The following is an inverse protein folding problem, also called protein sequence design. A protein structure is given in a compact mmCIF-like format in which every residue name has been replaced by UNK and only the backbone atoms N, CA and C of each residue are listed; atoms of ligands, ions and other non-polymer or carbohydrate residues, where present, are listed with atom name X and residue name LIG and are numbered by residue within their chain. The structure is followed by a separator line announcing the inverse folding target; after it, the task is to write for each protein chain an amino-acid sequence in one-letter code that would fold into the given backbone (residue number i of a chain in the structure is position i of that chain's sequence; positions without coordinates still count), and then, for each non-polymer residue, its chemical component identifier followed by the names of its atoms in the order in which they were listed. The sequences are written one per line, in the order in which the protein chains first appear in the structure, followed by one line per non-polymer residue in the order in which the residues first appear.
data_IF_804987757717
#
_entry.id   IF_804987757717
#
_cell.length_a   1.000
_cell.length_b   1.000
_cell.length_c   1.000
_cell.angle_alpha   90.00
_cell.angle_beta   90.00
_cell.angle_gamma   90.00
#
_symmetry.space_group_name_H-M   'P 1'
#
loop_
_entity.id
_entity.type
_entity.pdbx_description
1 polymer ?
#
# COMPACT_ATOMS: atom_id res chain seq x y z
N UNK A 1 7.83 -12.06 10.21
CA UNK A 1 6.58 -11.42 10.17
C UNK A 1 5.15 -12.33 9.95
N UNK A 2 5.01 -13.14 9.11
CA UNK A 2 4.45 -14.51 8.75
C UNK A 2 4.09 -14.96 10.52
N UNK A 3 5.10 -15.83 10.62
CA UNK A 3 5.44 -16.69 11.67
C UNK A 3 4.64 -16.37 13.00
N UNK A 4 5.22 -14.96 13.25
CA UNK A 4 5.29 -14.28 14.38
C UNK A 4 3.84 -13.69 14.50
N UNK A 5 3.14 -13.30 13.42
CA UNK A 5 1.66 -12.97 13.32
C UNK A 5 0.66 -14.61 13.66
N UNK A 6 1.62 -15.55 13.31
CA UNK A 6 0.65 -16.70 13.37
C UNK A 6 0.93 -17.56 14.68
N UNK A 7 1.86 -17.39 15.17
CA UNK A 7 1.99 -17.27 16.93
C UNK A 7 1.16 -16.52 17.15
N UNK A 8 1.23 -15.08 17.70
CA UNK A 8 0.32 -13.97 18.29
C UNK A 8 -1.17 -14.61 18.27
N UNK A 9 -2.03 -14.67 17.10
CA UNK A 9 -2.94 -15.53 16.67
C UNK A 9 -3.44 -16.71 17.40
N UNK A 10 -2.29 -17.70 17.52
CA UNK A 10 -2.62 -18.89 18.49
C UNK A 10 -2.83 -18.45 19.70
N UNK A 11 -2.44 -17.99 20.24
CA UNK A 11 -1.91 -17.14 21.57
C UNK A 11 -3.82 -16.82 21.97
N UNK A 12 -3.45 -15.29 21.01
CA UNK A 12 -4.90 -14.73 21.37
C UNK A 12 -6.20 -15.79 21.30
N UNK A 13 -6.67 -17.01 20.23
CA UNK A 13 -7.34 -17.87 20.46
C UNK A 13 -7.25 -18.68 21.68
N UNK A 14 -6.43 -18.92 22.01
CA UNK A 14 -6.38 -19.84 23.51
C UNK A 14 -6.71 -19.06 24.65
N UNK A 15 -6.89 -17.64 24.56
CA UNK A 15 -7.29 -17.06 25.79
C UNK A 15 -8.02 -16.30 25.54
N UNK A 16 -8.68 -15.85 24.79
CA UNK A 16 -10.09 -15.30 24.30
C UNK A 16 -11.03 -16.12 23.21
N UNK A 17 -10.66 -16.98 22.77
CA UNK A 17 -11.44 -17.90 22.27
C UNK A 17 -11.55 -17.58 20.38
N UNK A 18 -11.49 -18.71 19.70
CA UNK A 18 -11.42 -18.71 18.36
C UNK A 18 -12.39 -17.90 17.60
N UNK A 19 -13.74 -17.22 17.96
CA UNK A 19 -14.12 -16.23 17.46
C UNK A 19 -13.52 -14.87 17.84
N UNK A 20 -12.56 -14.83 18.82
CA UNK A 20 -11.80 -13.72 18.97
C UNK A 20 -10.87 -13.40 17.86
N UNK A 21 -10.15 -14.36 17.06
CA UNK A 21 -8.97 -14.67 16.61
C UNK A 21 -9.56 -15.45 15.08
N UNK A 22 -10.58 -15.43 14.44
CA UNK A 22 -10.77 -16.21 13.58
C UNK A 22 -9.50 -15.95 12.37
N UNK A 23 -9.55 -17.74 12.35
CA UNK A 23 -8.31 -18.19 11.11
C UNK A 23 -8.82 -17.12 9.91
N UNK A 24 -7.36 -16.96 9.20
CA UNK A 24 -7.71 -16.34 8.14
C UNK A 24 -8.35 -16.81 6.79
N UNK A 25 -9.38 -16.70 6.35
CA UNK A 25 -9.85 -17.42 5.15
C UNK A 25 -9.09 -17.21 4.13
N UNK A 26 -8.73 -18.33 3.14
CA UNK A 26 -8.30 -18.15 1.60
C UNK A 26 -9.67 -17.30 0.96
N UNK A 27 -9.47 -16.59 -0.05
CA UNK A 27 -10.82 -16.06 -1.08
C UNK A 27 -10.81 -16.66 -2.07
N UNK A 28 -11.99 -16.98 -2.43
CA UNK A 28 -12.62 -17.85 -3.34
C UNK A 28 -11.92 -17.59 -4.80
N UNK A 29 -11.04 -16.49 -5.17
CA UNK A 29 -10.61 -15.95 -6.55
C UNK A 29 -9.09 -16.43 -5.97
N UNK A 30 -8.45 -17.27 -7.43
CA UNK A 30 -7.09 -17.70 -7.35
C UNK A 30 -6.47 -16.25 -8.22
N UNK A 31 -5.42 -15.50 -7.13
CA UNK A 31 -4.56 -14.33 -7.64
C UNK A 31 -3.14 -15.16 -7.47
N UNK A 32 -2.90 -14.67 -8.78
CA UNK A 32 -1.07 -15.23 -8.86
C UNK A 32 -0.61 -13.57 -8.92
N UNK A 33 1.05 -13.52 -8.25
CA UNK A 33 1.53 -12.29 -8.96
C UNK A 33 2.76 -13.68 -9.50
N UNK A 34 3.65 -12.63 -9.85
CA UNK A 34 5.22 -13.00 -10.71
C UNK A 34 5.64 -12.09 -11.85
N UNK A 35 6.38 -12.31 -11.87
CA UNK A 35 7.47 -11.54 -12.78
C UNK A 35 7.18 -12.39 -14.79
N UNK A 36 7.08 -11.61 -15.75
CA UNK A 36 6.22 -12.33 -17.21
C UNK A 36 7.77 -13.12 -17.80
N UNK A 37 7.97 -14.59 -17.76
CA UNK A 37 8.81 -15.02 -18.34
C UNK A 37 8.51 -14.77 -19.75
N UNK A 38 7.70 -14.98 -20.11
CA UNK A 38 6.89 -15.11 -21.39
C UNK A 38 5.16 -14.93 -22.06
N UNK A 39 5.03 -14.12 -22.92
CA UNK A 39 3.66 -13.52 -23.32
C UNK A 39 3.80 -14.15 -24.77
N UNK A 40 2.33 -14.63 -25.29
CA UNK A 40 2.10 -15.01 -26.24
C UNK A 40 0.84 -14.73 -26.62
N UNK A 41 0.30 -14.95 -27.33
CA UNK A 41 -1.30 -14.26 -28.22
C UNK A 41 -2.44 -14.72 -26.92
N UNK A 42 -2.47 -16.02 -26.21
CA UNK A 42 -3.11 -16.40 -25.11
C UNK A 42 -2.58 -17.36 -24.02
N UNK A 43 -1.52 -16.85 -23.88
CA UNK A 43 -0.52 -17.92 -22.82
C UNK A 43 0.65 -16.68 -22.28
N UNK A 44 0.24 -16.41 -20.85
CA UNK A 44 0.83 -16.10 -19.98
C UNK A 44 2.05 -16.90 -18.74
N UNK A 45 2.96 -16.58 -19.10
CA UNK A 45 4.31 -17.47 -18.59
C UNK A 45 4.61 -16.81 -17.21
N UNK A 46 4.45 -17.00 -16.14
CA UNK A 46 5.16 -16.03 -14.59
C UNK A 46 6.28 -17.15 -14.25
N UNK A 47 7.06 -16.02 -13.46
CA UNK A 47 7.77 -16.83 -12.22
C UNK A 47 7.38 -15.70 -11.15
N UNK A 48 6.98 -16.72 -10.33
CA UNK A 48 6.53 -16.40 -8.91
C UNK A 48 7.35 -17.15 -7.53
N UNK A 49 6.73 -16.64 -6.30
CA UNK A 49 7.30 -17.19 -5.61
C UNK A 49 7.84 -19.19 -5.69
N UNK A 50 6.68 -19.68 -6.10
CA UNK A 50 6.76 -20.87 -5.87
C UNK A 50 6.80 -21.43 -7.30
N UNK A 51 7.56 -21.17 -8.21
CA UNK A 51 8.38 -21.26 -9.19
C UNK A 51 7.28 -21.18 -10.88
N UNK A 52 7.64 -21.84 -11.65
CA UNK A 52 6.59 -21.09 -12.84
C UNK A 52 5.14 -21.19 -12.82
N UNK A 53 4.78 -20.35 -13.64
CA UNK A 53 2.92 -20.61 -13.56
C UNK A 53 2.59 -20.43 -14.87
N UNK A 54 2.18 -21.02 -15.44
CA UNK A 54 1.10 -21.03 -16.67
C UNK A 54 0.00 -20.55 -16.74
N UNK A 55 -0.64 -19.78 -17.50
CA UNK A 55 -2.23 -19.36 -17.29
C UNK A 55 -2.36 -18.88 -18.60
N UNK A 56 -3.94 -19.61 -19.04
CA UNK A 56 -4.31 -19.07 -20.49
C UNK A 56 -4.90 -17.71 -20.10
N UNK A 57 -5.08 -16.80 -21.29
CA UNK A 57 -5.89 -15.97 -21.37
C UNK A 57 -6.72 -15.96 -22.67
N UNK A 58 -8.20 -15.46 -22.65
CA UNK A 58 -9.24 -15.24 -23.72
C UNK A 58 -9.11 -13.86 -23.94
N UNK A 59 -10.22 -13.82 -25.05
CA UNK A 59 -10.26 -12.01 -25.88
C UNK A 59 -11.36 -11.65 -24.65
N UNK A 60 -12.19 -12.14 -23.27
CA UNK A 60 -12.67 -11.67 -22.67
C UNK A 60 -11.81 -11.11 -21.50
N UNK A 61 -10.25 -11.47 -21.74
CA UNK A 61 -9.36 -11.06 -20.46
C UNK A 61 -8.73 -9.45 -21.27
N UNK A 62 -8.78 -8.95 -19.48
CA UNK A 62 -8.92 -7.35 -19.41
C UNK A 62 -7.62 -6.67 -19.22
N UNK A 63 -6.54 -6.19 -19.19
CA UNK A 63 -5.41 -5.66 -19.36
C UNK A 63 -5.28 -4.49 -18.66
N UNK A 64 -4.47 -4.05 -17.94
CA UNK A 64 -4.54 -2.68 -17.42
C UNK A 64 -2.99 -2.54 -17.24
N UNK A 65 -2.22 -1.15 -17.79
CA UNK A 65 -0.69 -0.42 -17.62
C UNK A 65 -1.13 0.58 -17.84
N UNK A 66 -1.34 1.34 -16.33
CA UNK A 66 -2.09 3.23 -16.44
C UNK A 66 -3.42 3.09 -16.99
N UNK A 67 -4.23 2.67 -17.88
CA UNK A 67 -4.98 2.56 -18.65
C UNK A 67 -5.52 1.41 -19.27
N UNK A 68 -6.49 0.55 -19.18
CA UNK A 68 -7.16 -0.19 -19.92
C UNK A 68 -6.08 -0.66 -21.45
N UNK A 69 -6.02 -1.61 -21.70
CA UNK A 69 -5.20 -2.21 -22.87
C UNK A 69 -5.02 -3.22 -23.35
N UNK A 70 -4.59 -4.01 -24.26
CA UNK A 70 -4.60 -5.23 -24.60
C UNK A 70 -3.42 -5.96 -24.28
N UNK A 71 -3.16 -7.06 -24.71
CA UNK A 71 -2.26 -8.09 -23.78
C UNK A 71 -0.70 -7.87 -24.67
N UNK A 72 -0.75 -6.87 -25.52
CA UNK A 72 0.41 -6.36 -26.48
C UNK A 72 1.76 -5.26 -25.44
N UNK A 73 0.92 -4.76 -23.98
CA UNK A 73 1.60 -4.06 -23.02
C UNK A 73 2.31 -4.89 -22.28
N UNK A 74 2.28 -6.07 -22.18
CA UNK A 74 2.82 -7.13 -21.50
C UNK A 74 3.61 -7.02 -22.25
N UNK A 75 5.23 -7.67 -21.63
CA UNK A 75 6.74 -7.79 -21.58
C UNK A 75 7.37 -8.90 -20.65
N UNK A 76 8.30 -9.61 -21.36
CA UNK A 76 9.39 -10.34 -20.36
C UNK A 76 9.61 -9.10 -19.56
N UNK A 77 9.91 -9.44 -18.43
CA UNK A 77 10.46 -8.75 -17.01
C UNK A 77 9.47 -8.18 -16.18
N UNK A 78 8.14 -7.75 -16.77
CA UNK A 78 7.10 -6.99 -16.53
C UNK A 78 6.30 -7.92 -14.78
N UNK A 79 6.53 -7.03 -13.59
CA UNK A 79 5.86 -7.20 -12.59
C UNK A 79 4.07 -7.27 -13.05
N UNK A 80 3.34 -8.58 -12.45
CA UNK A 80 2.03 -8.39 -13.43
C UNK A 80 1.68 -9.38 -11.86
N UNK A 81 0.47 -8.59 -11.36
CA UNK A 81 -0.51 -9.21 -10.53
C UNK A 81 -2.06 -9.81 -11.88
N UNK A 82 -2.20 -11.14 -11.70
CA UNK A 82 -3.32 -11.84 -12.41
C UNK A 82 -4.24 -12.03 -11.40
N UNK A 83 -5.64 -11.87 -11.36
CA UNK A 83 -6.79 -12.46 -10.98
C UNK A 83 -7.70 -13.74 -12.15
N UNK A 84 -7.42 -14.75 -11.50
CA UNK A 84 -8.24 -15.76 -12.35
C UNK A 84 -9.12 -16.22 -12.13
N UNK A 85 -10.33 -16.90 -12.89
CA UNK A 85 -11.25 -17.06 -13.30
C UNK A 85 -11.70 -18.26 -11.93
N UNK A 86 -12.73 -18.69 -11.10
CA UNK A 86 -12.72 -20.28 -10.78
C UNK A 86 -12.17 -20.86 -11.43
N UNK A 87 -11.10 -22.09 -10.77
CA UNK A 87 -10.14 -22.88 -11.00
C UNK A 87 -9.04 -22.49 -11.58
N UNK A 88 -8.56 -21.22 -11.54
CA UNK A 88 -7.65 -20.91 -11.16
C UNK A 88 -6.27 -20.75 -12.44
N UNK A 89 -6.76 -21.44 -13.42
CA UNK A 89 -5.90 -21.42 -14.81
C UNK A 89 -5.71 -20.16 -15.60
N UNK A 90 -7.13 -19.66 -15.63
CA UNK A 90 -7.45 -18.69 -17.08
C UNK A 90 -7.76 -17.31 -16.25
N UNK A 91 -6.90 -16.28 -16.56
CA UNK A 91 -6.52 -14.99 -16.39
C UNK A 91 -8.24 -14.03 -16.89
N UNK A 92 -8.43 -13.76 -15.61
CA UNK A 92 -9.72 -13.02 -16.12
C UNK A 92 -9.24 -11.25 -16.30
N UNK A 93 -8.36 -10.98 -15.80
CA UNK A 93 -7.86 -9.78 -15.37
C UNK A 93 -6.46 -9.27 -14.89
N UNK A 94 -5.71 -8.77 -15.82
CA UNK A 94 -4.22 -8.62 -15.51
C UNK A 94 -4.18 -7.56 -15.07
N UNK A 95 -3.20 -6.78 -14.22
CA UNK A 95 -2.71 -5.33 -14.19
C UNK A 95 -1.23 -5.79 -14.85
N UNK A 96 -0.77 -4.54 -15.48
CA UNK A 96 0.73 -4.34 -15.35
C UNK A 96 1.67 -4.13 -14.63
N UNK A 97 2.94 -3.99 -13.89
CA UNK A 97 3.51 -2.95 -13.70
C UNK A 97 2.65 -2.27 -12.51
N UNK A 98 1.38 -2.51 -11.88
CA UNK A 98 0.64 -1.22 -11.46
C UNK A 98 1.17 -1.56 -9.42
N UNK A 99 0.82 0.01 -9.91
CA UNK A 99 1.59 0.54 -8.57
C UNK A 99 0.42 1.82 -7.92
N UNK A 100 0.83 2.28 -6.93
CA UNK A 100 -0.01 3.21 -5.81
C UNK A 100 1.09 3.87 -5.44
N UNK A 101 0.82 4.99 -4.77
CA UNK A 101 1.71 6.19 -4.01
C UNK A 101 0.45 6.99 -2.99
N UNK A 102 0.89 6.72 -1.60
CA UNK A 102 -0.14 7.23 -0.81
C UNK A 102 0.68 7.89 0.44
N UNK A 103 0.32 8.68 0.54
CA UNK A 103 0.45 9.64 1.85
C UNK A 103 0.56 11.31 1.55
N UNK A 104 1.78 11.82 2.46
CA UNK A 104 2.04 13.38 2.46
C UNK A 104 2.94 13.65 1.70
N UNK A 105 2.76 15.03 0.78
CA UNK A 105 3.65 14.87 0.12
C UNK A 105 5.09 16.17 1.07
N UNK A 106 6.15 15.17 0.73
CA UNK A 106 7.41 15.57 1.72
C UNK A 106 7.94 17.13 0.94
N UNK A 107 8.29 16.65 -0.20
CA UNK A 107 8.89 17.41 -1.21
C UNK A 107 8.30 17.00 -2.46
N UNK A 108 8.70 18.75 -3.56
CA UNK A 108 8.72 18.27 -4.68
C UNK A 108 9.81 18.85 -5.44
N UNK A 109 9.70 18.62 -6.72
CA UNK A 109 11.44 19.19 -7.58
C UNK A 109 10.56 18.73 -9.11
N UNK A 110 9.86 19.73 -9.46
CA UNK A 110 9.62 19.79 -10.75
C UNK A 110 8.00 18.77 -10.89
N UNK A 111 7.96 17.96 -11.99
CA UNK A 111 7.00 17.42 -11.89
C UNK A 111 6.90 15.72 -10.79
N UNK A 112 8.11 15.74 -9.97
CA UNK A 112 8.23 15.09 -9.09
C UNK A 112 8.26 15.18 -7.72
N UNK A 113 7.15 14.43 -7.43
CA UNK A 113 7.09 14.51 -5.51
C UNK A 113 7.77 13.48 -4.84
N UNK A 114 7.97 13.49 -3.51
CA UNK A 114 8.66 12.50 -2.68
C UNK A 114 7.20 12.27 -1.64
N UNK A 115 6.71 11.33 -1.69
CA UNK A 115 5.75 11.06 -0.82
C UNK A 115 6.15 10.36 0.57
N UNK A 116 5.86 10.51 1.88
CA UNK A 116 5.67 9.98 2.96
C UNK A 116 4.85 9.31 3.28
N UNK A 117 4.63 7.88 3.25
CA UNK A 117 3.40 6.93 2.91
C UNK A 117 3.57 6.25 4.18
N UNK A 118 3.96 7.31 5.76
CA UNK A 118 4.04 6.54 6.45
C UNK A 118 5.15 5.30 7.05
N UNK A 119 4.56 4.41 8.15
CA UNK A 119 4.70 3.35 8.13
C UNK A 119 6.35 2.75 8.52
N UNK A 120 6.95 3.74 8.52
CA UNK A 120 8.33 3.69 8.52
C UNK A 120 8.85 3.32 7.26
N UNK A 121 8.29 3.13 6.14
CA UNK A 121 8.52 2.96 4.61
C UNK A 121 9.83 4.27 4.19
N UNK A 122 10.10 4.15 3.57
CA UNK A 122 11.15 4.78 2.81
C UNK A 122 10.11 6.07 2.18
N UNK A 123 10.59 7.42 1.96
CA UNK A 123 9.58 8.39 0.78
C UNK A 123 10.12 7.79 -0.15
N UNK A 124 8.83 7.68 -1.01
CA UNK A 124 8.75 7.29 -2.51
C UNK A 124 8.73 8.34 -3.63
N UNK A 125 9.56 8.39 -4.41
CA UNK A 125 9.53 8.92 -5.51
C UNK A 125 8.58 9.08 -6.73
N UNK A 126 7.26 10.10 -6.77
CA UNK A 126 6.41 10.08 -7.45
C UNK A 126 6.43 11.34 -8.88
N UNK A 127 6.47 10.72 -9.93
CA UNK A 127 6.17 11.51 -11.56
C UNK A 127 4.83 11.83 -11.30
N UNK A 128 5.02 13.07 -11.80
CA UNK A 128 3.45 12.82 -12.38
C UNK A 128 3.72 14.02 -13.62
N UNK A 129 3.40 12.97 -14.82
CA UNK A 129 3.51 12.85 -16.23
C UNK A 129 2.51 14.35 -16.31
N UNK A 130 3.32 14.95 -17.22
CA UNK A 130 2.75 16.59 -17.90
C UNK A 130 0.95 15.87 -19.16
N UNK A 131 0.65 14.98 -19.67
CA UNK A 131 0.07 13.97 -19.91
C UNK A 131 -1.41 13.68 -18.96
N UNK A 132 -0.98 13.40 -17.54
CA UNK A 132 -1.98 13.04 -16.32
C UNK A 132 -2.15 14.44 -15.25
N UNK A 133 -0.99 15.31 -15.57
CA UNK A 133 -1.30 16.54 -14.53
C UNK A 133 -2.40 16.82 -14.36
N UNK A 134 -3.36 17.43 -15.89
CA UNK A 134 -4.72 18.35 -15.72
C UNK A 134 -5.64 17.12 -14.87
N UNK A 135 -5.64 15.72 -15.10
CA UNK A 135 -6.50 15.06 -14.24
C UNK A 135 -6.49 14.64 -12.85
N UNK A 136 -4.73 14.47 -12.61
CA UNK A 136 -4.38 14.46 -11.03
C UNK A 136 -4.57 15.79 -10.31
N UNK A 137 -4.34 17.26 -10.92
CA UNK A 137 -5.20 18.58 -10.46
C UNK A 137 -6.27 18.58 -10.35
N UNK A 138 -7.25 17.90 -10.55
CA UNK A 138 -8.40 18.38 -10.39
C UNK A 138 -8.70 17.40 -8.76
N UNK A 139 -8.34 16.32 -8.56
CA UNK A 139 -8.90 16.02 -7.14
C UNK A 139 -7.45 16.00 -6.43
N UNK A 140 -6.22 16.67 -6.84
CA UNK A 140 -5.39 17.10 -6.39
C UNK A 140 -4.52 18.31 -6.28
N UNK A 141 -5.17 19.44 -6.19
CA UNK A 141 -5.08 20.94 -6.66
C UNK A 141 -3.89 21.58 -6.37
N UNK A 142 -3.12 20.93 -5.37
CA UNK A 142 -2.21 21.48 -4.47
C UNK A 142 -1.11 20.60 -4.43
N UNK A 143 -0.41 20.30 -4.75
CA UNK A 143 1.13 19.60 -4.88
C UNK A 143 2.26 20.19 -4.02
N UNK A 144 1.96 20.06 -3.32
CA UNK A 144 3.26 21.11 -2.37
C UNK A 144 3.09 20.28 -1.07
N UNK A 145 4.32 20.64 -0.36
CA UNK A 145 4.84 20.05 0.76
C UNK A 145 3.65 20.11 1.89
N UNK A 146 3.31 18.71 2.66
CA UNK A 146 2.26 18.86 4.09
C UNK A 146 0.82 18.70 3.35
N UNK A 147 0.98 18.41 1.98
CA UNK A 147 -0.75 17.98 1.39
C UNK A 147 -0.66 16.33 1.32
N UNK A 148 -1.84 16.08 1.19
CA UNK A 148 -1.88 14.58 0.66
C UNK A 148 -1.88 14.50 -0.25
N UNK A 149 -1.32 12.99 -0.69
CA UNK A 149 -1.66 12.59 -1.84
C UNK A 149 -1.80 11.39 -2.57
N UNK A 150 -2.75 10.65 -3.37
CA UNK A 150 -2.97 9.35 -3.51
C UNK A 150 -3.32 9.04 -4.53
N UNK A 151 -2.59 8.35 -5.42
CA UNK A 151 -2.54 7.98 -6.95
C UNK A 151 -2.08 6.73 -6.84
N UNK A 152 -3.12 5.88 -8.58
CA UNK A 152 -2.80 4.79 -8.90
C UNK A 152 -1.89 5.08 -10.26
N UNK A 153 -0.62 4.16 -10.63
CA UNK A 153 -0.18 4.54 -11.72
C UNK A 153 0.38 3.31 -11.78
N UNK A 154 1.67 3.39 -12.41
CA UNK A 154 2.81 2.37 -13.00
C UNK A 154 4.22 2.73 -12.53
N UNK A 155 4.74 1.46 -12.24
CA UNK A 155 6.19 1.54 -12.56
C UNK A 155 6.70 1.43 -13.43
N UNK A 156 7.66 2.49 -13.79
CA UNK A 156 8.75 2.89 -15.37
C UNK A 156 9.86 2.97 -15.48
N UNK A 157 10.74 2.37 -15.65
CA UNK A 157 12.04 3.27 -15.41
C UNK A 157 12.53 3.28 -13.86
N UNK A 158 11.80 2.46 -12.82
CA UNK A 158 12.34 2.42 -11.41
C UNK A 158 11.41 3.79 -10.64
N UNK A 159 10.64 4.19 -11.83
CA UNK A 159 9.68 5.28 -10.86
C UNK A 159 8.29 5.26 -10.93
N UNK A 160 7.53 5.65 -9.79
CA UNK A 160 6.13 5.92 -10.04
C UNK A 160 5.57 6.69 -10.81
N UNK A 161 4.95 6.54 -12.05
CA UNK A 161 4.24 7.10 -12.64
C UNK A 161 2.67 7.50 -12.53
N UNK A 162 2.18 8.42 -11.74
CA UNK A 162 0.65 8.87 -11.48
C UNK A 162 -0.03 8.65 -12.41
N UNK A 163 -1.00 8.39 -12.94
CA UNK A 163 -2.22 8.44 -13.65
C UNK A 163 -3.37 8.48 -13.18
N UNK A 164 -3.68 7.97 -12.48
CA UNK A 164 -5.28 7.92 -11.92
C UNK A 164 -5.29 8.68 -10.63
N UNK A 165 -6.48 9.64 -9.89
CA UNK A 165 -6.02 10.37 -8.69
C UNK A 165 -7.29 9.06 -7.36
N UNK A 166 -6.90 8.57 -6.47
CA UNK A 166 -7.91 7.75 -5.76
C UNK A 166 -8.96 8.66 -5.07
N UNK A 167 -8.63 9.57 -4.48
CA UNK A 167 -9.11 10.79 -3.41
C UNK A 167 -9.08 12.18 -4.22
N UNK A 168 -9.77 12.75 -3.28
CA UNK A 168 -9.66 14.31 -3.36
C UNK A 168 -9.13 14.84 -2.04
N UNK A 169 -8.11 15.43 -2.23
CA UNK A 169 -7.24 16.29 -1.68
C UNK A 169 -8.15 17.32 -0.68
N UNK A 170 -8.10 17.38 0.80
CA UNK A 170 -8.26 18.49 1.23
C UNK A 170 -7.39 20.15 1.16
N UNK A 171 -8.27 21.10 1.06
CA UNK A 171 -8.10 22.20 0.90
C UNK A 171 -7.23 22.60 1.53
N UNK A 172 -6.92 22.28 2.61
CA UNK A 172 -5.64 22.24 3.83
C UNK A 172 -4.24 21.49 3.82
N UNK A 173 -2.89 21.78 4.10
CA UNK A 173 -1.66 20.99 4.48
C UNK A 173 -2.68 20.15 5.87
N UNK A 174 -1.89 18.79 6.34
CA UNK A 174 -2.68 17.63 7.58
C UNK A 174 -2.25 18.65 8.43
N UNK A 175 -1.20 19.64 9.11
CA UNK A 175 -1.05 19.90 10.17
C UNK A 175 -1.77 20.99 10.41
N UNK A 176 -2.82 21.44 9.47
CA UNK A 176 -3.75 22.15 9.63
C UNK A 176 -5.44 22.01 9.97
N UNK A 177 -5.35 20.40 9.84
CA UNK A 177 -6.70 20.01 9.22
C UNK A 177 -7.27 20.08 11.19
N UNK A 178 -8.83 20.54 10.81
CA UNK A 178 -9.79 21.18 11.49
C UNK A 178 -9.60 20.36 12.95
N UNK A 179 -10.02 20.20 13.96
CA UNK A 179 -10.40 19.52 15.23
C UNK A 179 -11.34 18.57 14.87
N UNK A 180 -11.15 17.34 14.73
CA UNK A 180 -12.15 16.63 14.19
C UNK A 180 -13.73 16.97 15.29
N UNK A 181 -15.14 16.82 14.96
CA UNK A 181 -15.80 16.78 15.92
C UNK A 181 -15.85 15.40 16.88
N UNK A 182 -15.77 15.26 18.13
CA UNK A 182 -16.13 14.71 18.60
C UNK A 182 -16.98 13.48 17.69
N UNK A 183 -16.71 12.09 16.81
CA UNK A 183 -17.40 11.27 16.72
C UNK A 183 -18.64 10.68 17.54
N UNK A 184 -19.70 10.93 17.53
CA UNK A 184 -20.86 10.74 18.40
C UNK A 184 -20.51 9.45 18.23
N UNK A 185 -20.43 8.26 19.70
CA UNK A 185 -20.55 7.16 19.80
C UNK A 185 -22.40 7.22 19.00
N UNK A 186 -22.33 6.98 17.59
CA UNK A 186 -23.51 6.07 17.45
C UNK A 186 -22.99 4.72 18.00
N UNK A 187 -23.63 4.35 18.46
CA UNK A 187 -23.36 3.16 19.84
C UNK A 187 -23.08 2.31 18.89
N UNK A 188 -21.54 1.97 18.21
CA UNK A 188 -20.83 0.82 18.53
C UNK A 188 -21.64 -0.18 18.76
N UNK A 189 -22.98 -1.00 17.86
CA UNK A 189 -24.00 -1.50 18.76
C UNK A 189 -22.83 -2.83 18.74
N UNK A 190 -22.51 -2.65 19.94
CA UNK A 190 -22.47 -4.01 20.72
C UNK A 190 -23.38 -4.59 20.81
N UNK A 191 -23.97 -5.49 20.21
CA UNK A 191 -24.61 -6.78 19.43
C UNK A 191 -23.68 -7.52 20.46
N UNK A 192 -23.77 -9.29 20.42
CA UNK A 192 -23.08 -10.00 21.37
C UNK A 192 -21.95 -10.94 20.23
N UNK A 193 -21.61 -9.94 19.37
CA UNK A 193 -20.81 -10.42 17.99
C UNK A 193 -20.11 -9.49 17.28
N UNK A 194 -18.97 -8.34 18.42
CA UNK A 194 -18.43 -7.18 18.23
C UNK A 194 -18.75 -6.30 17.85
N UNK A 195 -17.79 -5.22 17.41
CA UNK A 195 -17.74 -3.63 17.12
C UNK A 195 -17.40 -3.86 15.81
N UNK A 196 -18.75 -2.94 15.13
CA UNK A 196 -18.99 -2.95 13.66
C UNK A 196 -19.10 -1.97 13.10
N UNK A 197 -17.56 -1.22 12.31
CA UNK A 197 -17.48 0.19 11.30
C UNK A 197 -17.42 -0.10 10.28
N UNK A 198 -17.95 0.98 9.51
CA UNK A 198 -18.15 1.15 7.96
C UNK A 198 -17.19 2.01 7.82
N UNK A 199 -16.53 2.10 6.57
CA UNK A 199 -15.78 3.06 5.80
C UNK A 199 -15.34 2.41 4.46
N UNK A 200 -14.00 3.17 4.02
CA UNK A 200 -13.29 2.64 2.73
C UNK A 200 -12.21 2.16 3.14
N UNK A 201 -11.38 1.10 2.50
CA UNK A 201 -10.19 0.55 2.35
C UNK A 201 -9.36 0.89 1.43
N UNK A 202 -8.38 1.21 0.86
CA UNK A 202 -7.49 1.11 -0.13
C UNK A 202 -6.12 -0.18 0.13
N UNK A 203 -5.69 0.21 -0.83
CA UNK A 203 -4.28 -1.05 -0.77
C UNK A 203 -3.14 -0.51 -0.85
N UNK A 204 -1.90 -1.20 -0.58
CA UNK A 204 -0.56 -0.92 -0.75
C UNK A 204 0.30 -2.23 -1.10
N UNK A 205 1.33 -2.05 -1.63
CA UNK A 205 2.07 -3.40 -2.10
C UNK A 205 3.59 -3.35 -1.25
N UNK A 206 3.51 -4.56 -0.50
CA UNK A 206 4.73 -4.97 0.57
C UNK A 206 5.73 -4.91 -0.61
N UNK A 207 5.91 -5.57 -1.77
CA UNK A 207 6.80 -5.54 -2.41
C UNK A 207 7.78 -4.34 -2.53
N UNK A 208 7.27 -3.52 -3.22
CA UNK A 208 7.97 -2.01 -3.78
C UNK A 208 7.54 -0.73 -2.09
N UNK A 209 6.48 -1.14 -1.12
CA UNK A 209 7.06 -0.22 -0.39
C UNK A 209 8.17 -0.83 0.73
N UNK A 210 8.74 -1.81 0.94
CA UNK A 210 9.73 -2.13 1.69
C UNK A 210 11.24 -2.06 1.38
N UNK A 211 11.12 -1.93 0.08
CA UNK A 211 13.02 -2.11 -0.88
C UNK A 211 13.72 -0.74 0.07
N UNK A 212 13.88 -0.56 1.02
CA UNK A 212 15.24 0.62 1.49
C UNK A 212 15.31 0.07 2.85
N UNK A 213 15.97 -0.71 2.92
CA UNK A 213 16.99 -1.12 3.96
C UNK A 213 17.96 -2.10 3.52
N UNK A 214 19.53 -1.32 3.55
CA UNK A 214 20.78 -2.02 3.25
C UNK A 214 21.66 -1.51 3.23
N UNK A 215 22.18 -0.06 4.13
CA UNK A 215 22.87 0.64 3.90
C UNK A 215 23.54 1.30 5.54
N UNK A 216 23.17 0.35 6.16
CA UNK A 216 23.83 0.92 7.39
C UNK A 216 25.29 -0.30 7.57
N UNK A 217 25.96 0.75 7.12
CA UNK A 217 27.69 0.86 7.87
C UNK A 217 27.89 1.32 8.83
N UNK A 218 28.31 0.27 9.91
CA UNK A 218 28.85 -0.09 11.29
C UNK A 218 29.75 1.35 10.74
N UNK A 219 30.16 2.36 11.16
CA UNK A 219 31.07 3.51 11.69
C UNK A 219 31.28 3.54 13.25
N UNK A 220 32.29 2.35 13.21
CA UNK A 220 32.89 2.45 14.70
C UNK A 220 33.24 3.66 15.11
N UNK A 221 33.10 4.23 16.11
CA UNK A 221 33.43 5.24 17.55
C UNK A 221 34.69 4.74 17.92
N UNK A 222 35.54 5.32 17.19
CA UNK A 222 36.99 5.40 17.66
C UNK A 222 37.20 7.14 18.16
N UNK A 223 37.09 7.21 19.15
CA UNK A 223 37.89 7.98 20.30
C UNK A 223 39.09 8.32 19.90
N UNK A 224 39.43 9.64 19.67
CA UNK A 224 41.03 10.20 19.58
C UNK A 224 40.90 11.66 19.35
N UNK A 225 41.06 12.46 20.96
CA UNK A 225 41.64 13.78 20.94
C UNK A 225 42.49 14.25 20.11
N UNK A 226 42.69 15.64 20.04
CA UNK A 226 44.09 16.23 19.95
C UNK A 226 43.74 17.40 18.74
N UNK A 227 43.51 18.70 19.79
CA UNK A 227 44.51 19.79 19.48
C UNK A 227 43.86 20.94 18.40
N UNK A 228 43.78 22.12 18.59
CA UNK A 228 43.39 23.43 18.07
C UNK A 228 45.05 23.72 17.49
N UNK A 229 44.22 24.08 16.07
CA UNK A 229 45.87 24.82 15.13
C UNK A 229 45.30 25.40 14.28
N UNK A 230 45.44 27.15 14.41
CA UNK A 230 44.90 27.78 13.57
C UNK A 230 46.19 27.86 12.14
N UNK A 231 45.41 28.51 10.82
CA UNK A 231 46.04 29.28 9.88
C UNK A 231 46.42 28.60 8.53
N UNK A 232 45.76 29.18 7.39
CA UNK A 232 45.68 29.14 6.51
C UNK A 232 44.93 28.91 4.87
N UNK A 233 45.09 30.16 4.37
CA UNK A 233 44.50 30.20 2.83
C UNK A 233 44.94 29.28 1.90
N UNK A 234 44.20 28.81 0.60
CA UNK A 234 44.56 28.20 -0.08
C UNK A 234 43.50 27.43 -1.04
N UNK A 235 44.00 28.33 -2.44
CA UNK A 235 42.75 28.16 -3.91
C UNK A 235 43.11 26.88 -4.28
N UNK A 236 41.61 26.15 -4.22
CA UNK A 236 41.76 24.78 -5.19
C UNK A 236 40.79 24.60 -5.80
N UNK A 237 40.48 24.04 -6.91
CA UNK A 237 39.35 23.97 -7.77
C UNK A 237 38.22 23.18 -7.48
N UNK A 238 37.05 23.55 -7.72
CA UNK A 238 35.84 23.27 -7.62
C UNK A 238 35.73 22.07 -8.91
N UNK A 239 36.13 20.54 -8.48
CA UNK A 239 35.41 19.76 -9.03
C UNK A 239 34.04 19.11 -8.75
N UNK A 240 33.21 18.92 -9.61
CA UNK A 240 31.87 18.70 -9.66
C UNK A 240 32.07 17.11 -9.61
N UNK A 241 31.75 16.97 -8.33
CA UNK A 241 31.70 15.30 -7.86
C UNK A 241 30.25 14.94 -8.17
N UNK A 242 29.91 14.64 -9.50
CA UNK A 242 28.28 13.68 -9.73
C UNK A 242 28.44 13.07 -9.03
N UNK A 243 28.22 12.32 -7.56
CA UNK A 243 27.86 10.86 -6.91
C UNK A 243 26.28 10.74 -7.75
N UNK A 244 25.95 10.35 -8.87
CA UNK A 244 25.14 9.19 -9.26
C UNK A 244 24.73 8.56 -8.37
N UNK A 245 24.07 8.50 -7.91
CA UNK A 245 23.11 7.44 -7.01
C UNK A 245 22.64 6.58 -7.97
N UNK A 246 23.09 5.60 -8.00
CA UNK A 246 22.42 4.49 -8.90
C UNK A 246 21.48 3.81 -8.13
N UNK A 247 20.06 4.06 -8.98
CA UNK A 247 18.90 3.57 -8.99
C UNK A 247 19.11 2.07 -8.58
N UNK A 248 19.22 1.06 -7.45
CA UNK A 248 19.36 0.09 -7.34
C UNK A 248 18.25 -0.19 -8.13
N UNK A 249 18.38 -1.17 -9.72
CA UNK A 249 17.43 -1.85 -10.48
C UNK A 249 16.11 -2.78 -9.81
N UNK A 250 15.41 -2.88 -9.56
CA UNK A 250 14.42 -4.29 -8.84
C UNK A 250 15.44 -5.27 -9.26
N UNK A 251 15.42 -5.88 -8.05
CA UNK A 251 15.64 -7.53 -8.00
C UNK A 251 15.26 -7.98 -9.02
N UNK A 252 16.17 -8.97 -9.68
CA UNK A 252 15.51 -10.18 -10.54
C UNK A 252 15.00 -10.95 -10.02
N UNK A 253 13.51 -11.27 -9.89
CA UNK A 253 13.02 -12.24 -9.38
C UNK A 253 11.79 -11.55 -8.37
N UNK A 254 10.63 -12.52 -8.02
CA UNK A 254 9.43 -12.19 -7.57
C UNK A 254 9.74 -11.72 -5.82
N UNK A 255 9.20 -10.57 -5.26
CA UNK A 255 10.01 -10.06 -3.84
C UNK A 255 8.53 -10.90 -3.12
N UNK A 256 9.01 -11.97 -2.22
CA UNK A 256 8.18 -12.70 -1.46
C UNK A 256 6.82 -11.94 -0.28
N UNK A 257 7.47 -10.98 -0.56
CA UNK A 257 6.13 -9.30 0.40
C UNK A 257 5.41 -9.52 -0.66
N UNK A 258 5.08 -9.13 -2.10
CA UNK A 258 4.19 -9.28 -2.92
C UNK A 258 3.20 -10.05 -2.92
N UNK A 259 3.21 -11.54 -2.05
CA UNK A 259 2.69 -12.58 -1.16
C UNK A 259 2.04 -12.18 -0.29
N UNK A 260 2.34 -11.35 0.87
CA UNK A 260 2.08 -11.45 1.98
C UNK A 260 0.26 -10.61 1.59
N UNK A 261 -0.44 -11.12 2.93
CA UNK A 261 -1.67 -11.19 2.80
C UNK A 261 -2.06 -10.74 4.51
N UNK A 262 -2.80 -9.67 4.44
CA UNK A 262 -3.48 -8.71 5.52
C UNK A 262 -3.75 -7.27 5.27
N UNK A 263 -3.96 -6.80 6.54
CA UNK A 263 -3.67 -5.36 6.52
C UNK A 263 -2.78 -4.25 7.40
N UNK A 264 -2.64 -2.82 6.95
CA UNK A 264 -1.85 -2.01 7.50
C UNK A 264 -3.17 -1.48 8.51
N UNK A 265 -2.46 -0.97 9.79
CA UNK A 265 -4.22 -0.77 10.20
C UNK A 265 -3.17 0.43 10.89
N UNK A 266 -4.60 1.63 11.09
CA UNK A 266 -4.05 2.71 11.62
C UNK A 266 -4.02 3.19 13.07
N UNK A 267 -4.99 2.16 14.15
CA UNK A 267 -5.30 2.66 15.12
C UNK A 267 -4.53 1.30 16.20
N UNK A 268 -2.71 1.41 15.93
CA UNK A 268 -2.25 0.63 16.97
C UNK A 268 -2.04 1.22 18.48
N UNK A 269 -2.44 -0.23 19.12
CA UNK A 269 -1.44 -0.23 20.50
C UNK A 269 -0.36 0.05 20.46
N UNK A 270 0.03 1.24 21.35
CA UNK A 270 1.43 1.44 21.68
C UNK A 270 2.21 0.47 21.87
N UNK A 271 1.85 -0.16 22.76
CA UNK A 271 2.42 -1.58 23.91
C UNK A 271 2.44 -2.66 22.66
N UNK A 272 2.20 -2.51 21.73
CA UNK A 272 2.74 -3.94 20.61
C UNK A 272 4.46 -3.59 19.94
N UNK A 273 4.83 -2.80 20.53
CA UNK A 273 6.35 -2.71 20.41
C UNK A 273 7.14 -2.12 18.99
N UNK A 274 6.02 -1.56 18.06
CA UNK A 274 6.65 -1.47 16.72
C UNK A 274 6.83 -0.08 16.76
N UNK A 275 8.20 0.66 17.40
CA UNK A 275 8.73 2.13 17.08
C UNK A 275 8.20 2.60 16.05
N UNK A 276 7.85 3.89 16.16
CA UNK A 276 7.26 5.07 15.19
C UNK A 276 6.18 4.80 14.49
N UNK A 277 5.02 4.42 15.02
CA UNK A 277 3.99 4.56 14.12
C UNK A 277 3.47 6.13 14.44
N UNK A 278 3.09 7.26 13.96
CA UNK A 278 3.25 8.86 14.14
C UNK A 278 1.20 8.82 14.09
N UNK A 279 1.38 8.54 15.52
CA UNK A 279 -0.05 8.73 15.72
C UNK A 279 -0.92 9.75 14.99
N UNK A 280 -1.64 9.74 14.26
CA UNK A 280 -2.69 10.89 13.67
C UNK A 280 -4.36 10.11 14.00
N UNK A 281 -5.49 11.37 14.10
CA UNK A 281 -6.50 10.77 14.89
C UNK A 281 -7.14 10.79 13.52
N UNK A 282 -7.76 9.41 13.45
CA UNK A 282 -8.44 8.97 12.02
C UNK A 282 -9.99 9.41 12.11
N UNK A 283 -10.61 9.73 10.64
CA UNK A 283 -12.05 10.41 10.33
C UNK A 283 -13.04 8.99 11.67
N UNK A 284 -12.41 8.15 11.49
CA UNK A 284 -13.20 7.35 12.02
C UNK A 284 -12.59 6.72 13.36
N UNK A 285 -14.16 6.60 14.54
CA UNK A 285 -13.39 5.67 15.94
C UNK A 285 -12.80 4.60 16.19
N UNK A 286 -11.58 4.44 15.42
CA UNK A 286 -11.07 2.94 15.43
C UNK A 286 -10.22 2.59 16.74
N UNK A 287 -10.80 1.06 17.02
CA UNK A 287 -10.98 0.47 18.21
C UNK A 287 -9.06 0.24 17.79
N UNK A 288 -8.10 0.33 19.44
CA UNK A 288 -7.14 -0.58 19.53
C UNK A 288 -6.81 -1.65 18.89
N UNK A 289 -6.04 -2.29 17.81
CA UNK A 289 -5.57 -3.54 17.73
C UNK A 289 -3.39 -3.17 17.94
N UNK A 290 -3.61 -4.34 18.18
CA UNK A 290 -1.86 -5.12 17.90
C UNK A 290 -1.87 -5.45 16.57
N UNK A 291 -0.41 -6.03 16.17
CA UNK A 291 0.09 -6.86 15.15
C UNK A 291 -0.55 -7.73 15.19
N UNK A 292 -0.92 -8.54 14.67
CA UNK A 292 -0.83 -9.82 14.32
C UNK A 292 -2.85 -10.31 15.04
N UNK A 293 -3.08 -9.02 15.32
CA UNK A 293 -4.76 -9.26 15.39
C UNK A 293 -4.96 -9.76 14.36
N UNK A 294 -6.56 -10.07 14.09
CA UNK A 294 -7.55 -10.65 13.11
C UNK A 294 -8.68 -9.82 13.17
N UNK A 295 -9.37 -9.21 12.29
CA UNK A 295 -10.87 -8.79 11.76
C UNK A 295 -11.77 -9.16 11.06
N UNK A 296 -12.58 -9.65 11.05
CA UNK A 296 -13.24 -9.59 9.10
C UNK A 296 -13.55 -8.26 8.56
N UNK A 297 -13.00 -8.39 6.98
CA UNK A 297 -14.11 -7.46 6.45
C UNK A 297 -14.49 -7.61 5.50
N UNK A 298 -15.55 -7.55 5.49
CA UNK A 298 -16.70 -7.44 3.79
C UNK A 298 -16.44 -6.32 2.59
N UNK A 299 -16.13 -6.62 1.73
CA UNK A 299 -16.03 -5.63 0.67
C UNK A 299 -17.96 -5.62 0.02
N UNK A 300 -18.40 -4.32 0.89
CA UNK A 300 -19.41 -3.92 0.45
C UNK A 300 -19.90 -3.41 -0.86
N UNK A 301 -19.70 -3.30 -1.86
CA UNK A 301 -19.26 -3.40 -3.49
C UNK A 301 -19.46 -4.97 -4.24
N UNK A 302 -18.58 -5.70 -3.21
CA UNK A 302 -18.93 -7.07 -4.35
C UNK A 302 -19.39 -8.24 -3.33
N UNK A 303 -19.92 -7.79 -1.81
CA UNK A 303 -20.23 -8.88 -0.64
C UNK A 303 -18.82 -9.74 -0.51
N UNK A 304 -18.00 -9.53 -0.84
CA UNK A 304 -16.36 -10.28 -0.35
C UNK A 304 -16.07 -10.03 0.70
N UNK A 305 -15.89 -11.62 1.69
CA UNK A 305 -15.56 -11.66 3.29
C UNK A 305 -14.21 -11.98 3.42
N UNK A 306 -13.47 -11.56 4.07
CA UNK A 306 -11.87 -12.44 4.41
C UNK A 306 -11.94 -12.02 6.03
N UNK A 307 -11.55 -12.85 6.81
CA UNK A 307 -10.29 -12.69 7.99
C UNK A 307 -9.40 -12.54 7.56
N UNK A 308 -8.60 -11.03 8.16
CA UNK A 308 -7.17 -10.63 7.79
C UNK A 308 -6.86 -10.12 8.86
N UNK A 309 -5.10 -10.61 9.10
CA UNK A 309 -4.73 -9.78 10.29
C UNK A 309 -3.89 -8.67 10.11
N UNK A 310 -3.87 -7.78 11.27
CA UNK A 310 -3.12 -7.05 10.86
C UNK A 310 -1.46 -6.96 10.90
N UNK A 311 -1.00 -6.10 10.03
CA UNK A 311 0.35 -6.65 9.57
C UNK A 311 1.50 -5.69 9.47
N UNK A 312 0.98 -4.38 9.41
CA UNK A 312 1.74 -3.64 9.56
C UNK A 312 1.00 -2.19 10.30
N UNK A 313 1.96 -1.35 10.92
CA UNK A 313 1.38 0.31 10.86
C UNK A 313 0.57 1.01 9.38
N UNK A 314 -0.73 1.68 9.60
CA UNK A 314 -1.55 2.14 8.95
C UNK A 314 -1.34 3.65 9.30
N UNK A 315 -0.79 4.56 9.73
CA UNK A 315 -0.68 5.61 10.33
C UNK A 315 -1.78 6.63 9.51
N UNK A 316 -0.74 6.69 8.00
CA UNK A 316 -1.02 7.45 7.15
C UNK A 316 -2.65 7.19 6.68
N UNK A 317 -3.08 6.35 6.89
CA UNK A 317 -4.37 5.76 6.14
C UNK A 317 -5.42 7.22 7.39
N UNK A 318 -4.84 7.37 8.58
CA UNK A 318 -6.27 8.34 9.39
C UNK A 318 -6.31 9.93 8.76
N UNK A 319 -4.89 10.24 8.14
CA UNK A 319 -5.47 11.39 7.25
C UNK A 319 -6.21 11.46 6.50
N UNK A 320 -6.91 10.47 5.94
CA UNK A 320 -7.79 10.24 4.86
C UNK A 320 -8.89 10.53 5.27
N UNK A 321 -9.58 11.56 5.48
CA UNK A 321 -11.51 11.27 5.95
C UNK A 321 -11.92 11.21 4.54
N UNK A 322 -11.34 10.60 3.48
CA UNK A 322 -11.92 10.20 1.41
C UNK A 322 -13.22 9.68 2.02
N UNK A 323 -14.63 9.53 1.22
CA UNK A 323 -14.98 8.76 0.52
C UNK A 323 -14.77 7.87 -0.81
N UNK A 324 -14.57 7.04 -0.87
CA UNK A 324 -14.74 6.01 -2.24
C UNK A 324 -15.92 5.80 -3.03
N UNK A 325 -16.05 6.29 -4.29
CA UNK A 325 -16.63 5.95 -5.29
C UNK A 325 -16.67 5.28 -6.32
N UNK A 326 -16.26 3.87 -5.78
CA UNK A 326 -16.06 2.83 -6.44
C UNK A 326 -17.64 1.82 -6.23
N UNK A 327 -18.86 2.39 -5.24
CA UNK A 327 -19.50 2.05 -5.31
C UNK A 327 -20.39 2.74 -4.27
N UNK A 328 -22.16 2.78 -4.63
CA UNK A 328 -22.75 4.16 -3.68
C UNK A 328 -22.50 3.29 -2.01
N UNK A 329 -21.78 4.05 -1.43
CA UNK A 329 -21.88 4.74 0.47
C UNK A 329 -21.77 5.69 0.43
N UNK A 330 -22.16 6.23 1.37
CA UNK A 330 -21.75 7.74 2.36
C UNK A 330 -20.59 7.23 3.30
N UNK A 331 -20.12 6.45 3.80
CA UNK A 331 -19.52 5.50 4.57
C UNK A 331 -17.63 6.30 4.04
N UNK A 332 -17.31 7.15 5.28
CA UNK A 332 -16.35 8.55 5.07
C UNK A 332 -15.48 7.71 5.84
N UNK A 333 -14.49 8.04 5.36
CA UNK A 333 -12.86 7.70 6.22
C UNK A 333 -11.67 6.81 6.40
N UNK A 334 -10.80 6.44 5.95
CA UNK A 334 -10.02 4.93 5.97
C UNK A 334 -10.15 3.97 7.35
N UNK A 335 -10.82 2.69 6.99
CA UNK A 335 -10.27 1.89 8.24
C UNK A 335 -9.01 1.00 8.22
N UNK A 336 -8.69 0.67 6.91
CA UNK A 336 -6.97 0.26 6.61
C UNK A 336 -6.79 0.37 5.37
N UNK A 337 -5.60 0.02 4.92
CA UNK A 337 -4.61 0.04 4.16
C UNK A 337 -4.74 -1.23 4.13
N UNK A 338 -5.56 -2.60 2.85
CA UNK A 338 -4.97 -3.63 2.41
C UNK A 338 -3.80 -4.16 1.57
N UNK A 339 -3.02 -4.99 1.97
CA UNK A 339 -2.43 -5.49 0.80
C UNK A 339 -2.72 -6.09 0.00
N UNK A 340 -1.95 -5.48 -1.05
CA UNK A 340 -2.64 -5.81 -2.85
C UNK A 340 -3.42 -7.08 -2.53
N UNK A 341 -2.97 -7.72 -2.56
CA UNK A 341 -3.43 -9.36 -2.65
C UNK A 341 -4.56 -9.71 -1.73
N UNK A 342 -4.56 -9.18 0.00
CA UNK A 342 -5.73 -9.01 0.00
C UNK A 342 -7.08 -8.37 -0.19
N UNK A 343 -6.75 -7.02 -0.92
CA UNK A 343 -7.69 -6.09 -1.78
C UNK A 343 -8.24 -6.64 -2.76
N UNK A 344 -7.33 -7.18 -4.02
CA UNK A 344 -7.87 -8.29 -4.73
C UNK A 344 -8.52 -9.46 -4.54
N UNK A 345 -8.70 -9.92 -3.31
CA UNK A 345 -8.94 -11.61 -2.87
C UNK A 345 -10.36 -10.98 -2.60
N UNK A 346 -11.18 -9.77 -2.28
CA UNK A 346 -11.83 -9.32 -1.80
C UNK A 346 -13.04 -8.54 -2.80
N UNK A 347 -12.41 -8.91 -4.09
CA UNK A 347 -12.97 -8.85 -5.28
C UNK A 347 -12.60 -7.21 -5.93
N UNK A 348 -11.84 -6.32 -4.98
CA UNK A 348 -11.88 -4.64 -5.30
C UNK A 348 -10.75 -4.62 -7.02
N UNK A 349 -10.32 -3.91 -7.31
CA UNK A 349 -10.22 -3.02 -8.44
C UNK A 349 -9.13 -2.04 -8.33
N UNK A 350 -7.79 -3.07 -8.23
CA UNK A 350 -6.35 -1.79 -8.03
C UNK A 350 -6.25 -0.85 -8.29
N UNK A 351 -6.99 -0.29 -9.72
CA UNK A 351 -7.00 0.73 -10.43
C UNK A 351 -7.61 1.90 -9.92
N UNK A 352 -9.17 1.47 -9.26
CA UNK A 352 -10.00 2.21 -8.41
C UNK A 352 -8.90 2.84 -7.31
N UNK A 353 -8.08 1.67 -7.03
CA UNK A 353 -7.73 2.43 -5.63
C UNK A 353 -7.83 2.36 -4.37
N UNK A 354 -9.72 2.08 -4.15
CA UNK A 354 -10.53 2.10 -2.96
C UNK A 354 -11.60 1.27 -3.20
N UNK A 355 -12.10 0.60 -2.04
CA UNK A 355 -13.63 0.57 -2.03
C UNK A 355 -14.43 0.60 -0.69
N UNK A 356 -15.82 0.40 -0.74
CA UNK A 356 -16.29 0.95 0.71
C UNK A 356 -16.23 -0.23 1.41
N UNK A 357 -16.26 -0.52 2.42
CA UNK A 357 -16.38 -1.73 3.43
C UNK A 357 -17.01 -1.20 4.72
N UNK A 358 -16.82 -2.87 5.25
CA UNK A 358 -18.05 -3.39 7.07
C UNK A 358 -16.65 -3.76 7.24
N UNK A 359 -15.79 -3.58 8.36
CA UNK A 359 -14.94 -4.27 9.86
C UNK A 359 -15.94 -4.53 10.79
N UNK A 360 -15.49 -5.70 11.21
CA UNK A 360 -16.09 -6.55 12.35
C UNK A 360 -14.68 -6.84 13.11
N UNK A 361 -14.79 -6.42 14.42
CA UNK A 361 -13.74 -6.99 15.40
C UNK A 361 -14.74 -7.61 16.22
N UNK A 362 -14.21 -8.73 17.26
CA UNK A 362 -14.66 -9.30 18.06
C UNK A 362 -14.12 -10.47 18.38
#
# INVERSE_FOLDING_TARGET
MREQTAERRRLAAAVLGERAAPAPAEPAAAIVRGTVLDATPHLLVLATATGEVRLLFEAATTFWCGRETGASAVRAGDDVVVRCRPGGWVAERVWVRIARATGVIAARSGDTLEIDAGHALPRREVVVPYRYSGRLGVRHPVLEPGYLFDAVGVWEDSAFHATLPVTTQPPYPVWDAPPRPPARRRRAEERAGGVRLSGTVAWYDPAHDGAAVGGGGAGGVGGGGGEVGDGGDGRGAAAVDGAGRAAAGPPNGPDPRGDLRGAAYPALDPASGHGGCDRAESCLHLPLMSIGTTFTLRNDCTGGVAALPVVACGSAAAHFCDRCTACDSDAQGRLAHLTLMSFLALGGRPETGCFNATMVVG
#
